data_IF_979141786526
#
_entry.id   IF_979141786526
#
_cell.length_a   1.000
_cell.length_b   1.000
_cell.length_c   1.000
_cell.angle_alpha   90.00
_cell.angle_beta   90.00
_cell.angle_gamma   90.00
#
_symmetry.space_group_name_H-M   'P 1'
#
loop_
_entity.id
_entity.type
_entity.pdbx_description
1 polymer ?
#
# COMPACT_ATOMS: atom_id res chain seq x y z
N UNK A 1 15.77 0.50 -42.16
CA UNK A 1 16.18 0.96 -41.03
C UNK A 1 15.47 1.89 -40.71
N UNK A 2 13.72 1.48 -40.89
CA UNK A 2 12.58 2.05 -40.01
C UNK A 2 11.75 0.65 -39.81
N UNK A 3 12.23 -0.79 -39.82
CA UNK A 3 11.26 -1.36 -39.40
C UNK A 3 11.73 -1.86 -38.27
N UNK A 4 13.50 -2.01 -37.66
CA UNK A 4 13.99 -1.84 -36.99
C UNK A 4 13.72 -0.74 -35.65
N UNK A 5 13.12 -0.03 -35.81
CA UNK A 5 12.11 0.98 -34.97
C UNK A 5 11.36 0.55 -34.19
N UNK A 6 10.63 0.10 -34.59
CA UNK A 6 8.51 -0.24 -34.30
C UNK A 6 9.25 -1.40 -33.36
N UNK A 7 9.62 -2.40 -33.03
CA UNK A 7 10.34 -3.25 -32.56
C UNK A 7 10.53 -3.48 -30.84
N UNK A 8 10.80 -2.15 -30.96
CA UNK A 8 11.50 -1.30 -29.67
C UNK A 8 10.50 -1.20 -28.79
N UNK A 9 8.84 -1.06 -29.26
CA UNK A 9 7.71 -0.20 -28.40
C UNK A 9 7.13 -0.99 -28.01
N UNK A 10 7.06 -2.71 -28.23
CA UNK A 10 6.51 -3.64 -27.91
C UNK A 10 6.97 -4.58 -26.63
N UNK A 11 8.13 -4.09 -26.06
CA UNK A 11 8.55 -4.48 -24.90
C UNK A 11 7.71 -3.67 -23.38
N UNK A 12 6.59 -4.45 -23.03
CA UNK A 12 6.60 -3.41 -21.77
C UNK A 12 7.59 -3.61 -21.06
N UNK A 13 7.96 -2.05 -20.79
CA UNK A 13 9.50 -1.75 -19.94
C UNK A 13 8.56 -1.81 -18.64
N UNK A 14 8.59 -2.98 -17.85
CA UNK A 14 8.49 -3.74 -17.00
C UNK A 14 9.32 -2.85 -15.99
N UNK A 15 9.71 -2.17 -15.46
CA UNK A 15 10.66 -1.03 -15.06
C UNK A 15 11.42 -1.73 -14.40
N UNK A 16 12.89 -1.81 -15.10
CA UNK A 16 14.10 -2.71 -14.40
C UNK A 16 14.10 -2.01 -13.03
N UNK A 17 13.69 -2.54 -11.76
CA UNK A 17 14.23 -1.96 -10.33
C UNK A 17 15.61 -1.80 -10.07
N UNK A 18 15.75 -0.54 -9.58
CA UNK A 18 17.08 -0.30 -9.00
C UNK A 18 16.84 0.82 -8.05
N UNK A 19 16.47 0.24 -6.55
CA UNK A 19 16.56 0.68 -5.23
C UNK A 19 17.76 -0.03 -4.18
N UNK A 20 18.70 -0.28 -3.94
CA UNK A 20 19.14 0.65 -2.99
C UNK A 20 20.79 1.78 -2.68
N UNK A 21 21.29 2.45 -2.62
CA UNK A 21 21.89 2.57 -1.56
C UNK A 21 21.82 4.15 -1.08
N UNK A 22 21.74 4.50 0.45
CA UNK A 22 22.03 4.92 1.87
C UNK A 22 22.37 6.29 1.52
N UNK A 23 22.79 6.88 3.00
CA UNK A 23 22.19 6.78 4.00
C UNK A 23 22.21 8.52 4.14
N UNK A 24 22.42 9.05 3.35
CA UNK A 24 22.02 10.95 3.76
C UNK A 24 20.61 11.37 4.20
N UNK A 25 19.32 10.82 3.65
CA UNK A 25 18.19 11.15 4.43
C UNK A 25 17.82 10.17 5.12
N UNK A 26 18.21 8.83 5.47
CA UNK A 26 18.29 7.91 6.20
C UNK A 26 18.42 8.84 8.15
N UNK A 27 19.30 9.41 8.11
CA UNK A 27 19.98 10.05 9.81
C UNK A 27 18.24 10.62 10.48
N UNK A 28 17.92 9.55 11.20
CA UNK A 28 16.53 9.89 11.70
C UNK A 28 15.76 8.45 11.71
N UNK A 29 15.53 8.13 10.71
CA UNK A 29 14.75 6.89 10.08
C UNK A 29 15.12 5.81 10.70
N UNK A 30 14.13 5.38 11.83
CA UNK A 30 14.08 4.44 12.55
C UNK A 30 13.47 2.95 11.99
N UNK A 31 12.48 3.34 11.04
CA UNK A 31 11.72 2.13 10.50
C UNK A 31 12.34 0.80 10.03
N UNK A 32 11.69 -0.08 9.91
CA UNK A 32 13.07 -1.18 9.22
C UNK A 32 12.49 -1.43 7.59
N UNK A 33 11.70 -1.00 7.21
CA UNK A 33 10.99 -0.85 5.53
C UNK A 33 10.61 0.57 5.54
N UNK A 34 10.37 1.21 4.72
CA UNK A 34 9.63 2.59 3.87
C UNK A 34 9.84 2.95 2.43
N UNK A 35 8.65 3.39 2.14
CA UNK A 35 8.64 3.85 0.67
C UNK A 35 7.98 4.83 0.74
N UNK A 36 8.93 5.92 -0.39
CA UNK A 36 8.14 7.14 -0.42
C UNK A 36 7.91 7.22 -2.21
N UNK A 37 6.84 7.38 -2.39
CA UNK A 37 5.81 7.31 -3.83
C UNK A 37 5.29 8.52 -4.35
N UNK A 38 5.97 9.26 -5.52
CA UNK A 38 4.98 10.10 -6.56
C UNK A 38 4.21 9.49 -7.22
N UNK A 39 2.59 9.57 -6.84
CA UNK A 39 1.22 9.10 -7.72
C UNK A 39 1.38 10.25 -8.68
N UNK A 40 1.62 11.00 -9.05
CA UNK A 40 1.21 12.08 -10.07
C UNK A 40 1.97 11.34 -11.25
N UNK A 41 3.48 11.13 -11.19
CA UNK A 41 4.50 10.46 -12.00
C UNK A 41 4.50 9.01 -11.82
N UNK A 42 3.63 7.84 -11.12
CA UNK A 42 4.44 6.77 -10.87
C UNK A 42 5.56 6.56 -10.69
N UNK A 43 5.90 7.23 -9.86
CA UNK A 43 7.21 7.20 -9.47
C UNK A 43 7.85 6.75 -7.93
N UNK A 44 8.59 5.80 -7.36
CA UNK A 44 9.28 5.84 -6.76
C UNK A 44 10.92 6.12 -6.07
N UNK A 45 10.06 7.38 -5.52
CA UNK A 45 11.13 8.48 -4.91
C UNK A 45 12.30 8.22 -3.96
N UNK A 46 12.04 7.11 -3.41
CA UNK A 46 13.26 6.67 -2.71
C UNK A 46 12.74 5.57 -1.81
N UNK A 47 13.11 4.59 -1.21
CA UNK A 47 12.65 3.52 0.17
C UNK A 47 14.01 2.60 0.63
N UNK A 48 13.97 1.60 1.48
CA UNK A 48 14.49 1.20 2.33
C UNK A 48 13.69 -0.05 2.38
N UNK A 49 13.96 -1.09 1.63
CA UNK A 49 13.97 -2.51 2.00
C UNK A 49 11.80 -2.60 1.78
N UNK A 50 11.57 -1.88 0.26
CA UNK A 50 10.36 -1.74 0.41
C UNK A 50 10.00 -2.89 -0.67
N UNK A 51 10.22 -4.40 -0.44
CA UNK A 51 9.79 -5.49 -0.52
C UNK A 51 9.71 -6.63 0.14
N UNK A 52 10.08 -6.05 1.24
CA UNK A 52 10.85 -7.19 2.50
C UNK A 52 9.16 -7.51 3.12
N UNK A 53 8.83 -8.78 3.21
CA UNK A 53 7.66 -9.21 3.53
C UNK A 53 7.68 -8.67 5.44
N UNK A 54 6.95 -7.96 5.58
CA UNK A 54 6.63 -7.94 7.08
C UNK A 54 5.59 -7.75 8.14
N UNK A 55 4.94 -7.52 9.34
CA UNK A 55 3.92 -7.16 9.92
C UNK A 55 3.36 -5.94 9.40
N UNK A 56 1.84 -5.75 9.03
CA UNK A 56 1.45 -4.69 8.29
C UNK A 56 1.04 -4.10 9.79
N UNK A 57 0.32 -4.59 11.01
CA UNK A 57 -0.39 -4.55 11.95
C UNK A 57 -1.73 -3.32 11.46
N UNK A 58 -1.84 -2.22 11.93
CA UNK A 58 -2.96 -1.32 11.36
C UNK A 58 -3.23 -0.88 9.88
N UNK A 59 -2.26 -1.18 9.33
CA UNK A 59 -2.39 -0.95 8.11
C UNK A 59 -3.13 -1.77 6.80
N UNK A 60 -3.21 -2.87 7.63
CA UNK A 60 -4.19 -3.83 7.00
C UNK A 60 -5.54 -3.46 6.32
N UNK A 61 -5.58 -2.37 7.84
CA UNK A 61 -7.22 -1.61 7.28
C UNK A 61 -7.08 -1.44 5.93
N UNK A 62 -6.17 -0.88 5.83
CA UNK A 62 -6.75 -0.50 3.67
C UNK A 62 -7.01 -0.95 2.60
N UNK A 63 -6.52 -2.34 3.05
CA UNK A 63 -7.45 -2.95 2.01
C UNK A 63 -8.70 -3.42 2.68
N UNK A 64 -9.19 -3.63 3.92
CA UNK A 64 -10.32 -3.87 4.09
C UNK A 64 -11.27 -3.05 3.82
N UNK A 65 -10.92 -1.11 3.80
CA UNK A 65 -11.33 0.45 3.36
C UNK A 65 -11.37 -0.02 1.85
N UNK A 66 -10.37 -0.47 1.32
CA UNK A 66 -10.66 -0.51 -0.09
C UNK A 66 -11.95 -1.99 -0.77
N UNK A 67 -12.03 -3.03 0.02
CA UNK A 67 -13.05 -3.86 -0.05
C UNK A 67 -14.58 -3.43 -0.18
N UNK A 68 -14.36 -2.57 1.18
CA UNK A 68 -16.13 -1.82 1.49
C UNK A 68 -16.49 -0.58 0.22
N UNK A 69 -15.73 -0.06 0.04
CA UNK A 69 -15.41 1.00 -0.75
C UNK A 69 -16.03 0.77 -2.49
N UNK A 70 -15.72 -0.42 -2.95
CA UNK A 70 -15.69 -1.23 -4.18
C UNK A 70 -16.58 -2.07 -4.16
N UNK A 71 -17.26 -2.79 -3.27
CA UNK A 71 -18.24 -3.67 -2.82
C UNK A 71 -19.35 -3.79 -2.11
N UNK A 72 -19.63 -2.41 -1.68
CA UNK A 72 -20.62 -2.14 -0.45
C UNK A 72 -21.44 -0.70 -0.79
N UNK A 73 -22.53 -0.72 -0.34
CA UNK A 73 -23.37 0.61 -0.56
C UNK A 73 -22.97 1.58 0.79
N UNK A 74 -21.88 2.47 1.00
CA UNK A 74 -21.48 3.30 1.95
C UNK A 74 -22.51 4.13 2.90
N UNK A 75 -24.32 4.23 2.30
CA UNK A 75 -25.31 4.52 3.33
C UNK A 75 -25.96 3.02 3.88
N UNK A 76 -25.42 1.86 3.67
CA UNK A 76 -26.25 0.59 3.89
C UNK A 76 -25.87 1.04 6.02
N UNK A 77 -26.99 0.85 6.41
CA UNK A 77 -27.52 0.29 8.09
C UNK A 77 -26.30 -1.11 8.42
N UNK A 78 -25.71 -1.32 9.11
CA UNK A 78 -24.56 -2.31 9.26
C UNK A 78 -25.15 -2.20 11.04
N UNK A 79 -26.08 -3.77 11.52
CA UNK A 79 -25.88 -4.07 12.64
C UNK A 79 -24.30 -4.50 12.80
N UNK A 80 -24.27 -4.52 13.86
CA UNK A 80 -22.62 -4.64 14.75
C UNK A 80 -22.63 -5.94 15.51
N UNK A 81 -22.05 -6.90 14.90
CA UNK A 81 -22.14 -8.43 15.59
C UNK A 81 -21.44 -8.23 17.42
N UNK A 82 -22.31 -9.46 17.77
CA UNK A 82 -21.04 -9.84 19.44
C UNK A 82 -19.56 -10.06 18.56
N UNK A 83 -19.09 -10.44 18.17
CA UNK A 83 -18.16 -10.85 17.46
C UNK A 83 -17.50 -9.54 17.29
N UNK A 84 -17.68 -8.33 16.63
CA UNK A 84 -16.91 -7.49 16.21
C UNK A 84 -16.79 -6.30 17.58
N UNK A 85 -17.64 -6.19 18.62
CA UNK A 85 -17.73 -6.28 19.80
C UNK A 85 -16.91 -6.46 20.86
N UNK A 86 -16.21 -7.77 20.53
CA UNK A 86 -15.36 -8.67 21.39
C UNK A 86 -13.98 -7.97 20.53
N UNK A 87 -13.71 -7.84 19.90
CA UNK A 87 -12.55 -7.94 18.84
C UNK A 87 -11.69 -6.70 19.90
N UNK A 88 -10.92 -7.27 20.62
CA UNK A 88 -9.59 -6.46 21.60
C UNK A 88 -9.05 -5.34 20.71
N UNK A 89 -8.21 -4.55 21.35
CA UNK A 89 -7.02 -3.37 21.43
C UNK A 89 -8.00 -2.03 20.62
N UNK A 90 -7.41 -1.25 19.87
CA UNK A 90 -7.72 0.26 19.60
C UNK A 90 -9.04 0.03 18.84
N UNK A 91 -10.31 0.48 19.11
CA UNK A 91 -11.65 0.50 19.07
C UNK A 91 -12.64 2.36 19.10
N UNK A 92 -13.56 2.06 18.31
CA UNK A 92 -14.28 3.27 18.46
C UNK A 92 -15.78 3.25 19.28
N UNK A 93 -15.75 2.05 20.16
CA UNK A 93 -16.95 1.49 20.86
C UNK A 93 -17.96 1.48 21.00
N UNK A 94 -17.86 0.94 19.21
CA UNK A 94 -19.17 0.22 18.65
C UNK A 94 -19.94 -0.47 19.66
N UNK A 95 -21.25 -0.23 19.64
CA UNK A 95 -22.32 -1.20 20.60
C UNK A 95 -22.47 -1.86 19.74
N UNK A 96 -23.07 -3.24 20.24
CA UNK A 96 -23.89 -4.68 19.69
C UNK A 96 -25.82 -3.77 19.27
N UNK A 97 -25.69 -4.73 18.13
CA UNK A 97 -26.90 -3.58 17.51
C UNK A 97 -26.81 -3.01 16.02
#
# INVERSE_FOLDING_TARGET
MALLLVLALAFPQAILRAPDPAPSLAAGISAEAWLIYDDSYDLEIASFRADRSAPMASTTKLMTALLVVENADLDDEVSISRRAQATGHKQIYARQG
#
